data_IF_613317563830
#
_entry.id   IF_613317563830
#
_cell.length_a   1.000
_cell.length_b   1.000
_cell.length_c   1.000
_cell.angle_alpha   90.00
_cell.angle_beta   90.00
_cell.angle_gamma   90.00
#
_symmetry.space_group_name_H-M   'P 1'
#
loop_
_entity.id
_entity.type
_entity.pdbx_description
1 polymer ?
#
# COMPACT_ATOMS: atom_id res chain seq x y z
N UNK A 1 16.11 15.12 -4.58
CA UNK A 1 16.08 15.22 -6.18
C UNK A 1 14.67 15.27 -6.69
N UNK A 2 13.88 16.37 -7.59
CA UNK A 2 12.56 15.91 -8.44
C UNK A 2 13.08 14.92 -9.58
N UNK A 3 12.30 14.19 -9.48
CA UNK A 3 11.96 13.54 -10.63
C UNK A 3 11.06 13.34 -11.63
N UNK A 4 10.89 13.06 -12.94
CA UNK A 4 9.43 13.59 -13.79
C UNK A 4 9.71 11.47 -14.77
N UNK A 5 8.50 11.11 -14.37
CA UNK A 5 8.06 9.98 -14.89
C UNK A 5 7.00 9.92 -16.03
N UNK A 6 7.72 8.82 -16.90
CA UNK A 6 6.81 8.81 -18.62
C UNK A 6 6.19 7.76 -18.51
N UNK A 7 4.96 7.95 -18.38
CA UNK A 7 3.73 6.50 -18.13
C UNK A 7 3.62 6.35 -19.66
N UNK A 8 3.44 4.59 -20.14
CA UNK A 8 2.82 4.40 -21.39
C UNK A 8 2.35 2.78 -21.23
N UNK A 9 1.09 2.83 -20.82
CA UNK A 9 0.33 1.86 -20.02
C UNK A 9 0.06 0.72 -20.72
N UNK A 10 0.47 0.61 -22.17
CA UNK A 10 0.75 -0.60 -22.76
C UNK A 10 -0.51 -1.96 -21.99
N UNK A 11 -0.21 -3.01 -21.92
CA UNK A 11 -0.91 -3.97 -21.52
C UNK A 11 -1.66 -3.94 -20.32
N UNK A 12 -1.28 -2.94 -19.22
CA UNK A 12 -2.02 -2.38 -18.35
C UNK A 12 -3.28 -1.75 -18.66
N UNK A 13 -3.18 -0.65 -19.59
CA UNK A 13 -4.76 -0.43 -20.55
C UNK A 13 -5.79 -1.27 -21.09
N UNK A 14 -5.30 -2.69 -21.49
CA UNK A 14 -6.18 -3.54 -22.16
C UNK A 14 -6.32 -4.59 -21.44
N UNK A 15 -6.42 -4.64 -20.21
CA UNK A 15 -7.50 -5.30 -19.15
C UNK A 15 -8.45 -5.28 -19.41
N UNK A 16 -9.05 -6.42 -19.59
CA UNK A 16 -10.78 -6.36 -19.70
C UNK A 16 -11.57 -6.87 -18.38
N UNK A 17 -12.86 -6.72 -18.08
CA UNK A 17 -13.67 -7.12 -17.19
C UNK A 17 -13.69 -9.08 -17.35
N UNK A 18 -13.26 -9.45 -18.37
CA UNK A 18 -13.22 -11.39 -18.40
C UNK A 18 -11.94 -11.17 -18.22
N UNK A 19 -10.63 -10.79 -18.87
CA UNK A 19 -9.74 -11.24 -18.36
C UNK A 19 -9.58 -10.91 -16.66
N UNK A 20 -10.43 -9.90 -15.70
CA UNK A 20 -10.12 -10.04 -14.32
C UNK A 20 -10.97 -10.90 -13.36
N UNK A 21 -12.15 -11.56 -14.29
CA UNK A 21 -12.84 -12.55 -13.65
C UNK A 21 -12.45 -13.56 -14.01
N UNK A 22 -11.34 -14.01 -15.39
CA UNK A 22 -11.06 -15.49 -15.06
C UNK A 22 -9.71 -15.63 -14.27
N UNK A 23 -8.66 -14.14 -14.57
CA UNK A 23 -7.99 -14.82 -12.94
C UNK A 23 -8.31 -14.74 -11.60
N UNK A 24 -9.61 -13.45 -11.48
CA UNK A 24 -10.18 -14.16 -10.45
C UNK A 24 -10.71 -15.40 -9.67
N UNK A 25 -11.20 -16.39 -10.69
CA UNK A 25 -11.64 -17.40 -10.24
C UNK A 25 -10.08 -18.07 -9.79
N UNK A 26 -9.64 -18.22 -9.94
CA UNK A 26 -8.61 -18.72 -9.41
C UNK A 26 -7.97 -18.76 -7.54
N UNK A 27 -8.79 -18.02 -7.39
CA UNK A 27 -8.71 -17.31 -5.92
C UNK A 27 -9.86 -17.62 -5.01
N UNK A 28 -9.59 -17.70 -3.61
CA UNK A 28 -11.00 -18.06 -2.58
C UNK A 28 -10.44 -16.91 -1.38
N UNK A 29 -12.12 -16.70 -0.95
CA UNK A 29 -12.35 -16.05 0.20
C UNK A 29 -11.26 -15.77 1.11
N UNK A 30 -10.99 -14.85 1.80
CA UNK A 30 -9.42 -14.61 2.38
C UNK A 30 -8.06 -14.46 1.62
N UNK A 31 -8.14 -14.53 0.27
CA UNK A 31 -6.66 -14.58 -0.30
C UNK A 31 -7.00 -13.03 -0.38
N UNK A 32 -5.50 -12.97 -0.28
CA UNK A 32 -4.98 -11.04 -0.62
C UNK A 32 -4.68 -10.53 -2.30
N UNK A 33 -5.29 -9.52 -2.64
CA UNK A 33 -5.36 -8.59 -3.68
C UNK A 33 -4.53 -7.37 -3.41
N UNK A 34 -3.24 -7.76 -3.95
CA UNK A 34 -2.42 -5.95 -4.00
C UNK A 34 -2.99 -5.45 -5.02
N UNK A 35 -3.32 -4.28 -5.14
CA UNK A 35 -3.65 -3.57 -6.33
C UNK A 35 -3.08 -2.10 -6.44
N UNK A 36 -3.05 -1.13 -7.45
CA UNK A 36 -2.66 0.28 -7.59
C UNK A 36 -3.82 0.46 -8.50
N UNK A 37 -3.69 1.96 -8.49
CA UNK A 37 -4.61 2.67 -9.96
C UNK A 37 -3.84 2.68 -11.26
N UNK A 38 -2.91 1.63 -12.05
CA UNK A 38 -2.46 1.31 -12.88
C UNK A 38 -3.08 0.40 -14.39
N UNK A 39 -4.34 -0.38 -13.75
CA UNK A 39 -5.04 -1.31 -14.36
C UNK A 39 -6.38 -0.52 -15.37
N UNK A 40 -6.30 -0.54 -16.61
CA UNK A 40 -7.89 -0.49 -16.97
C UNK A 40 -9.32 -1.24 -16.15
N UNK A 41 -10.08 -0.46 -16.20
CA UNK A 41 -11.45 -1.01 -14.98
C UNK A 41 -11.23 -1.56 -14.05
N UNK A 42 -10.23 -0.55 -13.10
CA UNK A 42 -10.42 -0.31 -11.67
C UNK A 42 -10.90 -0.66 -10.83
N UNK A 43 -12.22 -0.11 -11.06
CA UNK A 43 -13.50 0.12 -10.24
C UNK A 43 -13.81 -1.57 -10.34
N UNK A 44 -14.23 -1.74 -11.50
CA UNK A 44 -15.05 -3.24 -11.72
C UNK A 44 -14.01 -4.13 -10.89
N UNK A 45 -12.64 -4.48 -10.80
CA UNK A 45 -11.52 -5.30 -10.08
C UNK A 45 -11.80 -4.85 -8.92
N UNK A 46 -12.12 -3.88 -8.47
CA UNK A 46 -12.02 -3.48 -6.92
C UNK A 46 -13.84 -4.24 -6.49
N UNK A 47 -14.38 -3.42 -7.10
CA UNK A 47 -15.89 -4.79 -6.88
C UNK A 47 -15.88 -5.71 -6.94
N UNK A 48 -15.38 -6.23 -8.03
CA UNK A 48 -15.52 -8.30 -7.90
C UNK A 48 -14.41 -8.83 -7.10
N UNK A 49 -13.38 -8.28 -6.72
CA UNK A 49 -12.79 -8.59 -5.52
C UNK A 49 -13.59 -8.80 -4.43
N UNK A 50 -13.57 -7.20 -3.63
CA UNK A 50 -14.53 -7.43 -2.57
C UNK A 50 -15.58 -8.41 -2.56
N UNK A 51 -16.27 -8.22 -3.71
CA UNK A 51 -17.66 -9.17 -4.11
C UNK A 51 -17.42 -10.68 -3.96
N UNK A 52 -15.95 -11.24 -3.97
CA UNK A 52 -15.41 -12.33 -3.87
C UNK A 52 -14.79 -12.88 -2.38
N UNK A 53 -15.17 -11.70 -1.42
CA UNK A 53 -14.39 -11.85 -0.19
C UNK A 53 -12.89 -11.64 -0.44
N UNK A 54 -12.06 -11.59 -1.21
CA UNK A 54 -10.96 -11.38 -0.96
C UNK A 54 -10.54 -9.91 -0.09
N UNK A 55 -9.18 -10.44 0.53
CA UNK A 55 -8.53 -9.20 1.44
C UNK A 55 -8.03 -8.03 0.43
N UNK A 56 -8.66 -7.10 -0.06
CA UNK A 56 -8.14 -6.00 -0.71
C UNK A 56 -7.49 -5.24 -0.12
N UNK A 57 -6.13 -5.09 -0.74
CA UNK A 57 -4.94 -4.07 0.03
C UNK A 57 -4.57 -2.80 -1.72
N UNK A 58 -5.74 -1.41 -1.50
CA UNK A 58 -5.54 -0.84 -2.18
C UNK A 58 -4.10 0.58 -1.71
N UNK A 59 -3.48 0.00 -2.88
CA UNK A 59 -2.19 1.38 -2.72
C UNK A 59 -2.99 2.57 -3.59
N UNK A 60 -3.36 3.28 -3.33
CA UNK A 60 -3.96 4.92 -4.13
C UNK A 60 -3.44 5.40 -5.05
N UNK A 61 -2.00 5.15 -5.20
CA UNK A 61 -0.99 5.60 -5.96
C UNK A 61 -1.29 4.90 -7.56
N UNK A 62 -1.14 5.49 -8.86
CA UNK A 62 -1.23 7.05 -8.85
C UNK A 62 -3.34 7.83 -8.28
N UNK A 63 -2.62 8.92 -8.12
CA UNK A 63 -4.12 9.43 -7.66
C UNK A 63 -5.18 9.90 -8.98
N UNK A 64 -6.08 9.11 -9.59
CA UNK A 64 -7.15 9.85 -10.47
C UNK A 64 -8.51 10.07 -10.26
N UNK A 65 -9.53 10.73 -10.90
CA UNK A 65 -10.97 11.02 -10.84
C UNK A 65 -11.44 9.42 -10.49
N UNK A 66 -11.16 8.28 -10.92
CA UNK A 66 -11.69 6.92 -10.21
C UNK A 66 -11.40 6.53 -8.96
N UNK A 67 -10.14 6.83 -8.78
CA UNK A 67 -9.40 6.44 -7.26
C UNK A 67 -10.55 7.91 -5.95
N UNK A 68 -10.36 8.77 -6.68
CA UNK A 68 -11.19 9.26 -5.89
C UNK A 68 -12.61 9.40 -5.34
N UNK A 69 -13.42 8.48 -6.21
CA UNK A 69 -14.85 8.20 -6.95
C UNK A 69 -15.14 7.33 -6.03
N UNK A 70 -13.81 6.05 -5.86
CA UNK A 70 -13.76 5.03 -5.20
C UNK A 70 -14.99 4.63 -4.16
N UNK A 71 -15.55 3.28 -4.29
CA UNK A 71 -16.25 3.08 -3.16
C UNK A 71 -15.39 2.21 -1.67
N UNK A 72 -14.38 2.49 -1.53
CA UNK A 72 -13.76 1.52 -0.01
C UNK A 72 -14.56 0.69 0.77
N UNK A 73 -15.60 0.30 0.85
CA UNK A 73 -16.40 -0.45 1.81
C UNK A 73 -16.23 -1.69 1.40
N UNK A 74 -15.28 -2.41 2.76
CA UNK A 74 -14.89 -3.83 1.74
C UNK A 74 -13.59 -3.65 1.58
N UNK A 75 -12.95 -2.75 1.36
CA UNK A 75 -11.14 -2.78 0.92
C UNK A 75 -11.04 -3.00 2.61
N UNK A 76 -9.96 -4.35 2.34
CA UNK A 76 -9.39 -4.70 3.94
C UNK A 76 -7.85 -2.85 4.48
N UNK A 77 -7.02 -3.15 3.31
CA UNK A 77 -6.39 -2.31 3.65
C UNK A 77 -5.97 -0.97 2.66
N UNK A 78 -6.11 0.73 2.97
CA UNK A 78 -5.90 1.39 2.08
C UNK A 78 -4.55 1.86 2.37
N UNK A 79 -3.33 1.86 1.26
CA UNK A 79 -2.33 2.26 1.48
C UNK A 79 -2.32 4.12 0.63
N UNK A 80 -2.05 5.02 2.06
CA UNK A 80 -1.29 6.36 1.27
C UNK A 80 -0.26 6.84 2.11
N UNK A 81 0.07 8.04 0.83
CA UNK A 81 0.89 8.89 1.05
C UNK A 81 -0.03 10.45 1.71
N UNK A 82 0.34 11.45 2.40
CA UNK A 82 -0.08 12.53 2.83
C UNK A 82 -0.72 13.00 1.92
N UNK A 83 -0.41 13.56 0.46
CA UNK A 83 -0.93 13.80 -0.54
C UNK A 83 -2.35 13.37 -0.89
N UNK A 84 -2.13 11.55 -0.95
CA UNK A 84 -3.67 11.08 -0.88
C UNK A 84 -4.31 10.74 -0.42
N UNK A 85 -3.72 10.97 0.93
CA UNK A 85 -4.66 10.66 1.94
C UNK A 85 -5.54 11.91 2.17
N UNK A 86 -5.46 13.40 1.86
CA UNK A 86 -6.03 14.12 2.04
C UNK A 86 -6.89 14.18 0.92
N UNK A 87 -6.20 14.07 -0.69
CA UNK A 87 -7.03 13.86 -1.57
C UNK A 87 -8.45 12.94 -1.67
N UNK A 88 -7.91 11.71 -1.47
CA UNK A 88 -9.13 10.84 -0.98
C UNK A 88 -10.31 11.49 -0.29
N UNK A 89 -9.80 12.07 0.93
CA UNK A 89 -10.78 12.30 2.03
C UNK A 89 -11.99 13.53 1.63
N UNK A 90 -11.30 14.44 0.49
CA UNK A 90 -11.68 15.62 -0.14
C UNK A 90 -11.24 16.45 1.20
N UNK A 91 -10.16 16.75 1.71
CA UNK A 91 -9.39 17.44 2.73
C UNK A 91 -8.43 18.46 2.26
N UNK A 92 -8.18 19.00 3.20
CA UNK A 92 -7.53 20.29 2.73
C UNK A 92 -5.81 19.33 3.65
N UNK A 93 -5.88 18.78 4.62
CA UNK A 93 -4.31 18.33 5.24
C UNK A 93 -4.50 16.63 5.46
N UNK A 94 -3.46 16.53 5.72
CA UNK A 94 -3.25 14.65 5.59
C UNK A 94 -4.19 14.49 7.11
N UNK A 95 -4.08 15.19 8.17
CA UNK A 95 -4.52 14.76 9.28
C UNK A 95 -6.13 14.70 9.12
N UNK A 96 -6.41 15.82 8.74
CA UNK A 96 -8.21 16.00 8.39
C UNK A 96 -8.86 14.40 7.79
N UNK A 97 -7.86 14.35 6.59
CA UNK A 97 -8.19 13.12 5.72
C UNK A 97 -7.91 11.97 6.44
N UNK A 98 -7.04 11.93 7.10
CA UNK A 98 -7.06 10.86 8.10
C UNK A 98 -8.31 10.74 8.81
N UNK A 99 -8.28 11.63 9.51
CA UNK A 99 -9.23 11.35 10.68
C UNK A 99 -10.93 11.22 9.88
N UNK A 100 -11.06 12.14 8.27
CA UNK A 100 -12.40 11.45 7.39
C UNK A 100 -12.59 10.34 7.36
N UNK A 101 -11.13 9.59 6.72
CA UNK A 101 -11.37 8.29 6.05
C UNK A 101 -11.79 7.33 7.04
N UNK A 102 -11.27 7.23 8.69
CA UNK A 102 -11.64 6.60 9.75
C UNK A 102 -13.43 6.48 9.90
N UNK A 103 -13.53 8.07 9.72
CA UNK A 103 -15.00 8.03 10.83
C UNK A 103 -15.91 7.53 9.47
N UNK A 104 -15.40 7.63 7.93
CA UNK A 104 -16.48 7.36 7.10
C UNK A 104 -16.41 5.99 6.73
N UNK A 105 -15.21 4.81 6.88
CA UNK A 105 -14.83 3.60 6.89
C UNK A 105 -14.79 3.25 7.92
N UNK A 106 -14.96 2.54 8.90
CA UNK A 106 -14.93 2.22 9.91
C UNK A 106 -14.19 1.05 10.17
N UNK A 107 -14.57 -0.44 8.96
CA UNK A 107 -13.87 -1.39 9.51
C UNK A 107 -12.66 -1.21 8.24
N UNK A 108 -12.16 -0.58 7.95
CA UNK A 108 -10.98 0.25 6.76
C UNK A 108 -9.53 0.27 7.26
N UNK A 109 -8.66 -0.80 7.34
CA UNK A 109 -7.62 -0.25 7.73
C UNK A 109 -6.82 0.61 6.60
N UNK A 110 -6.52 1.23 7.31
CA UNK A 110 -5.56 2.75 7.16
C UNK A 110 -3.86 2.66 7.39
N UNK A 111 -2.57 2.17 6.37
CA UNK A 111 -1.79 2.67 6.20
C UNK A 111 -0.89 3.89 5.90
N UNK A 112 -0.79 5.40 6.55
CA UNK A 112 -0.36 5.77 6.30
C UNK A 112 1.10 6.41 6.04
N UNK A 113 1.52 6.56 4.79
CA UNK A 113 3.24 6.55 4.96
C UNK A 113 3.45 8.28 5.20
N UNK A 114 4.92 8.49 5.39
CA UNK A 114 4.53 9.71 6.32
C UNK A 114 6.51 9.97 5.63
N UNK A 115 7.11 9.42 4.69
CA UNK A 115 8.30 9.70 4.68
C UNK A 115 9.65 9.31 5.55
N UNK A 116 10.10 9.49 5.65
CA UNK A 116 11.67 9.70 6.80
C UNK A 116 10.86 9.74 8.10
N UNK A 117 9.48 10.12 8.46
CA UNK A 117 9.04 10.53 9.99
C UNK A 117 8.35 8.93 9.76
N UNK A 118 8.44 8.10 8.82
CA UNK A 118 7.81 6.77 9.22
C UNK A 118 6.57 6.72 8.67
N UNK A 119 5.54 5.79 9.57
CA UNK A 119 4.43 5.57 8.91
C UNK A 119 3.07 5.37 10.22
N UNK A 120 1.72 5.53 9.90
CA UNK A 120 0.37 5.43 11.11
C UNK A 120 -0.17 4.20 10.53
N UNK A 121 0.03 3.45 11.22
CA UNK A 121 -1.57 2.45 10.17
C UNK A 121 -2.73 2.55 11.85
N UNK A 122 -3.76 2.44 11.25
CA UNK A 122 -5.27 2.57 12.30
C UNK A 122 -5.94 1.32 11.67
N UNK A 123 -7.08 0.33 12.38
CA UNK A 123 -7.33 -0.68 12.12
C UNK A 123 -8.01 -0.73 13.22
N UNK A 124 -9.34 -1.61 13.33
CA UNK A 124 -10.59 -1.85 14.21
C UNK A 124 -10.14 -0.88 16.00
N UNK A 125 -10.06 0.30 15.71
CA UNK A 125 -9.72 1.19 17.01
C UNK A 125 -8.90 1.39 17.16
N UNK A 126 -7.36 0.10 16.98
CA UNK A 126 -6.06 0.51 17.47
C UNK A 126 -5.04 1.21 16.41
N UNK A 127 -4.58 2.63 16.78
CA UNK A 127 -3.68 3.60 16.20
C UNK A 127 -2.22 2.48 16.47
N UNK A 128 -0.86 2.40 15.20
CA UNK A 128 0.27 1.86 15.83
C UNK A 128 0.90 3.25 14.74
N UNK A 129 2.02 3.54 15.20
CA UNK A 129 3.35 4.44 14.81
C UNK A 129 4.21 3.70 14.78
N UNK A 130 5.39 3.90 13.55
CA UNK A 130 6.18 2.74 13.27
C UNK A 130 7.22 4.46 12.66
N UNK A 131 8.99 4.53 13.68
CA UNK A 131 9.62 5.34 12.89
C UNK A 131 10.25 4.89 12.16
N UNK A 132 10.72 5.72 11.24
CA UNK A 132 11.75 5.27 9.85
C UNK A 132 12.81 4.88 10.76
N UNK A 133 13.64 4.14 10.29
CA UNK A 133 15.03 3.90 10.55
C UNK A 133 16.22 4.35 10.13
N UNK A 134 17.03 5.55 10.56
CA UNK A 134 17.61 6.36 9.98
C UNK A 134 18.73 5.92 9.03
N UNK A 135 18.97 6.19 8.02
CA UNK A 135 19.69 5.82 6.95
C UNK A 135 20.17 6.95 5.92
N UNK A 136 21.36 7.03 5.49
CA UNK A 136 21.62 8.08 4.35
C UNK A 136 21.12 7.25 3.10
N UNK A 137 20.12 7.77 2.60
CA UNK A 137 19.58 7.67 0.80
C UNK A 137 20.13 7.80 0.18
N UNK A 138 20.31 6.61 -0.68
CA UNK A 138 20.95 6.66 -2.22
C UNK A 138 19.75 6.79 -3.51
N UNK A 139 18.75 6.36 -3.26
CA UNK A 139 17.81 6.04 -4.39
C UNK A 139 16.32 5.44 -3.60
N UNK A 140 15.18 6.38 -3.77
CA UNK A 140 14.48 6.28 -3.15
C UNK A 140 13.51 5.57 -3.95
N UNK A 141 13.42 5.24 -5.09
CA UNK A 141 12.90 4.79 -5.75
C UNK A 141 12.18 3.00 -5.19
N UNK A 142 10.84 3.13 -5.49
CA UNK A 142 10.43 1.76 -5.06
C UNK A 142 10.04 1.60 -3.41
N UNK A 143 11.06 2.53 -2.62
CA UNK A 143 10.63 2.36 -1.11
C UNK A 143 9.50 2.44 -0.48
N UNK A 144 8.48 2.92 -1.47
CA UNK A 144 6.69 2.79 -0.82
C UNK A 144 6.03 1.80 -1.11
N UNK A 145 6.40 0.56 -2.53
CA UNK A 145 6.37 -0.74 -2.99
C UNK A 145 7.11 -1.50 -2.41
N UNK A 146 8.34 -1.57 -1.69
CA UNK A 146 9.18 -2.25 -0.68
C UNK A 146 8.37 -2.24 0.76
N UNK A 147 7.98 -1.50 1.35
CA UNK A 147 7.52 -0.82 2.33
C UNK A 147 6.01 -1.67 2.53
N UNK A 148 5.24 -1.41 1.20
CA UNK A 148 3.88 -2.17 1.22
C UNK A 148 4.03 -3.39 0.75
N UNK A 149 4.76 -4.04 -0.24
CA UNK A 149 5.04 -5.55 -0.28
C UNK A 149 5.64 -6.32 1.41
N UNK A 150 6.74 -5.86 1.64
CA UNK A 150 6.50 -6.36 3.39
C UNK A 150 5.99 -6.33 4.21
N UNK A 151 4.62 -5.26 4.24
CA UNK A 151 3.76 -4.74 5.43
C UNK A 151 2.77 -6.37 5.11
N UNK A 152 1.87 -6.39 3.49
CA UNK A 152 1.05 -7.37 3.32
C UNK A 152 1.64 -8.90 3.58
N UNK A 153 2.98 -9.04 2.83
CA UNK A 153 3.89 -10.11 2.92
C UNK A 153 3.70 -10.79 4.29
N UNK A 154 3.58 -9.98 5.49
CA UNK A 154 3.77 -10.21 6.90
C UNK A 154 2.83 -10.66 7.57
N UNK A 155 2.11 -9.48 6.85
CA UNK A 155 0.39 -9.91 7.84
C UNK A 155 -0.23 -11.67 6.79
N UNK A 156 0.25 -11.47 5.94
CA UNK A 156 -0.31 -12.82 4.68
C UNK A 156 0.03 -14.19 5.63
N UNK A 157 1.66 -13.57 6.45
CA UNK A 157 2.12 -14.67 7.24
C UNK A 157 1.76 -15.14 8.74
N UNK A 158 0.41 -13.90 8.71
CA UNK A 158 0.10 -13.97 10.62
C UNK A 158 0.65 -13.51 11.36
N UNK A 159 1.85 -12.24 11.02
CA UNK A 159 2.67 -11.62 11.68
C UNK A 159 1.48 -10.67 12.02
N UNK A 160 1.96 -10.26 13.33
CA UNK A 160 1.07 -9.02 14.25
C UNK A 160 1.21 -7.84 13.41
N UNK A 161 0.30 -7.15 13.23
CA UNK A 161 0.44 -5.32 12.70
C UNK A 161 1.50 -4.52 12.81
N UNK A 162 1.78 -4.44 14.53
CA UNK A 162 3.04 -3.64 15.13
C UNK A 162 4.26 -4.08 14.20
N UNK A 163 4.54 -5.73 14.20
CA UNK A 163 5.96 -6.63 13.29
C UNK A 163 5.43 -6.65 12.54
N UNK A 164 5.07 -6.66 11.66
CA UNK A 164 4.58 -5.86 10.21
C UNK A 164 4.98 -4.87 9.77
N UNK A 165 4.67 -3.90 10.45
CA UNK A 165 5.23 -2.27 10.20
C UNK A 165 6.75 -1.97 10.68
N UNK A 166 6.73 -2.70 11.31
CA UNK A 166 8.77 -2.85 11.65
C UNK A 166 9.37 -3.93 10.50
N UNK A 167 8.97 -4.31 10.53
CA UNK A 167 9.59 -5.15 9.17
C UNK A 167 9.90 -4.86 8.02
N UNK A 168 8.06 -3.91 7.48
CA UNK A 168 8.19 -3.20 6.34
C UNK A 168 9.03 -1.39 6.67
N UNK A 169 9.37 -0.87 7.72
CA UNK A 169 10.65 -0.10 7.75
C UNK A 169 11.42 -0.42 7.65
N UNK A 170 11.66 -1.62 8.12
CA UNK A 170 13.21 -1.61 8.20
C UNK A 170 13.95 -2.06 6.31
N UNK A 171 12.77 -2.67 5.81
CA UNK A 171 13.09 -3.18 4.57
C UNK A 171 12.88 -1.99 3.73
N UNK A 172 12.22 -0.87 4.03
CA UNK A 172 12.28 -0.11 2.91
C UNK A 172 13.67 0.94 3.04
N UNK A 173 14.07 1.12 4.84
CA UNK A 173 15.04 1.46 4.92
C UNK A 173 16.35 1.17 4.30
N UNK A 174 16.60 0.13 4.34
CA UNK A 174 17.64 -0.97 3.85
C UNK A 174 17.18 -0.35 1.81
N UNK A 175 16.37 -0.89 1.21
CA UNK A 175 16.35 -0.65 -0.33
C UNK A 175 16.92 1.09 -0.54
N UNK A 176 16.22 1.63 0.57
CA UNK A 176 16.83 3.21 -0.18
C UNK A 176 18.24 3.50 -0.14
N UNK A 177 18.88 2.78 1.23
CA UNK A 177 20.67 2.94 0.23
C UNK A 177 20.88 2.26 -0.82
N UNK A 178 20.25 1.58 -1.75
CA UNK A 178 20.71 0.83 -2.37
C UNK A 178 20.48 1.35 -3.98
N UNK A 179 20.78 1.48 -5.20
CA UNK A 179 20.27 2.29 -6.45
C UNK A 179 19.38 0.98 -6.87
N UNK A 180 18.43 1.48 -7.79
CA UNK A 180 17.31 0.71 -8.33
C UNK A 180 15.79 0.24 -7.52
N UNK A 181 14.79 -0.26 -8.20
CA UNK A 181 13.87 -0.42 -7.74
C UNK A 181 14.17 -1.83 -6.93
N UNK A 182 13.52 -2.67 -8.15
CA UNK A 182 13.26 -4.32 -7.89
C UNK A 182 14.76 -4.73 -7.18
N UNK A 183 16.00 -4.38 -7.60
CA UNK A 183 17.26 -4.87 -7.28
C UNK A 183 17.66 -4.08 -5.75
N UNK A 184 17.36 -3.45 -5.43
CA UNK A 184 17.22 -2.41 -4.39
C UNK A 184 16.56 -3.10 -2.68
N UNK A 185 15.61 -4.54 -3.25
CA UNK A 185 14.46 -4.95 -2.39
C UNK A 185 15.71 -6.02 -1.61
N UNK A 186 15.55 -6.04 -0.42
CA UNK A 186 16.51 -6.31 0.83
C UNK A 186 15.21 -7.77 0.37
N UNK A 187 16.02 -9.20 0.75
CA UNK A 187 15.68 -10.34 1.20
C UNK A 187 15.48 -10.69 2.49
N UNK A 188 13.91 -11.39 2.86
CA UNK A 188 13.38 -11.70 4.72
C UNK A 188 14.53 -11.65 5.15
N UNK A 189 15.37 -12.54 5.09
CA UNK A 189 16.58 -13.09 6.21
C UNK A 189 17.41 -11.80 6.56
N UNK A 190 17.67 -10.57 5.36
CA UNK A 190 18.43 -9.45 6.10
C UNK A 190 17.55 -8.90 6.78
N UNK A 191 16.22 -8.66 6.30
CA UNK A 191 15.27 -7.52 7.29
C UNK A 191 15.56 -8.29 8.55
N UNK A 192 15.17 -9.18 8.75
CA UNK A 192 14.91 -10.23 9.79
C UNK A 192 16.20 -9.90 10.48
N UNK A 193 17.22 -10.14 10.16
CA UNK A 193 18.90 -9.76 11.02
C UNK A 193 19.04 -8.42 11.75
N UNK A 194 18.52 -7.79 10.41
CA UNK A 194 18.65 -6.06 10.51
C UNK A 194 17.68 -5.91 12.23
N UNK A 195 16.39 -6.08 11.83
CA UNK A 195 15.49 -6.36 13.35
C UNK A 195 15.78 -6.49 14.25
N UNK A 196 16.40 -8.03 14.48
CA UNK A 196 16.96 -8.60 15.61
C UNK A 196 18.29 -8.25 16.47
N UNK A 197 19.20 -7.06 15.33
CA UNK A 197 19.88 -6.53 15.78
C UNK A 197 19.59 -5.10 16.42
N UNK A 198 18.44 -4.49 16.57
CA UNK A 198 17.71 -3.41 17.32
C UNK A 198 17.95 -3.74 18.66
#
# INVERSE_FOLDING_TARGET
>A
GQNCIFLYGGSNQAVTPEDIDAVLSHFAPGDYLLMQNELSNFTYLLRAAVGRGLRVVLNASPISGEVLAADLTGVDWLVVNEIECAAIAGCSTPEEGYAALRARYPGLGILLTLGSEGSVSWKDGVEIRQCAYPVQAVDTTGAGDTFMGYFVGCLAQGMERKDAMQYAAMAASIAVTRPGAAPSIPMMAEVRAAVEAL
#
